data_IF_110425685334
#
_entry.id   IF_110425685334
#
_cell.length_a   1.000
_cell.length_b   1.000
_cell.length_c   1.000
_cell.angle_alpha   90.00
_cell.angle_beta   90.00
_cell.angle_gamma   90.00
#
_symmetry.space_group_name_H-M   'P 1'
#
loop_
_entity.id
_entity.type
_entity.pdbx_description
1 polymer ?
#
# COMPACT_ATOMS: atom_id res chain seq x y z
N UNK A 1 13.34 8.14 -23.03
CA UNK A 1 11.71 7.31 -23.10
C UNK A 1 11.10 7.69 -22.01
N UNK A 2 9.79 8.30 -22.52
CA UNK A 2 8.82 8.25 -21.58
C UNK A 2 8.52 6.90 -21.29
N UNK A 3 7.94 6.28 -20.23
CA UNK A 3 8.01 5.15 -19.68
C UNK A 3 5.82 4.93 -19.97
N UNK A 4 6.16 3.87 -21.03
CA UNK A 4 5.34 3.28 -21.92
C UNK A 4 3.93 3.53 -20.66
N UNK A 5 3.12 4.09 -21.24
CA UNK A 5 1.40 3.97 -20.55
C UNK A 5 0.56 2.81 -20.60
N UNK A 6 1.64 1.68 -20.55
CA UNK A 6 0.34 0.13 -20.77
C UNK A 6 -0.08 -0.14 -19.41
N UNK A 7 -1.15 -0.24 -19.65
CA UNK A 7 -1.94 -0.77 -18.40
C UNK A 7 -1.94 -2.10 -18.39
N UNK A 8 -1.15 -3.01 -18.82
CA UNK A 8 -1.22 -4.38 -18.50
C UNK A 8 -0.18 -4.68 -16.73
N UNK A 9 0.75 -3.57 -16.90
CA UNK A 9 1.73 -3.63 -15.45
C UNK A 9 0.90 -3.67 -14.26
N UNK A 10 -0.45 -3.59 -14.13
CA UNK A 10 -1.69 -3.55 -13.16
C UNK A 10 -1.50 -4.84 -12.74
N UNK A 11 -1.25 -5.16 -11.49
CA UNK A 11 -1.55 -6.27 -10.18
C UNK A 11 -3.00 -6.13 -9.56
N UNK A 12 -4.08 -6.68 -9.50
CA UNK A 12 -5.23 -6.94 -8.68
C UNK A 12 -4.59 -7.69 -7.16
N UNK A 13 -5.17 -6.94 -6.50
CA UNK A 13 -4.65 -7.14 -4.91
C UNK A 13 -6.19 -7.37 -3.89
N UNK A 14 -6.22 -8.38 -3.34
CA UNK A 14 -6.92 -8.66 -2.22
C UNK A 14 -6.23 -8.07 -0.94
N UNK A 15 -7.70 -6.70 -0.40
CA UNK A 15 -7.50 -6.35 0.94
C UNK A 15 -8.74 -5.70 1.44
N UNK A 16 -8.73 -6.01 2.64
CA UNK A 16 -10.18 -5.74 3.54
C UNK A 16 -10.94 -4.46 3.46
N UNK A 17 -11.90 -4.87 2.94
CA UNK A 17 -12.92 -3.57 2.85
C UNK A 17 -12.55 -2.55 3.40
N UNK A 18 -12.85 -2.77 4.90
CA UNK A 18 -12.61 -1.58 5.73
C UNK A 18 -11.27 -0.78 5.64
N UNK A 19 -9.76 -1.00 5.43
CA UNK A 19 -8.68 -1.04 4.74
C UNK A 19 -8.71 -0.32 3.61
N UNK A 20 -9.36 -0.51 2.65
CA UNK A 20 -9.82 0.13 2.06
C UNK A 20 -10.49 1.19 1.90
N UNK A 21 -11.57 1.08 2.31
CA UNK A 21 -12.47 2.78 2.97
C UNK A 21 -11.43 3.57 2.86
N UNK A 22 -10.56 3.08 4.37
CA UNK A 22 -9.53 4.47 4.80
C UNK A 22 -9.01 4.94 4.18
N UNK A 23 -7.76 4.15 3.55
CA UNK A 23 -7.23 4.70 2.91
C UNK A 23 -7.66 5.52 1.64
N UNK A 24 -8.89 5.22 0.71
CA UNK A 24 -9.89 5.71 -0.41
C UNK A 24 -9.95 7.24 0.18
N UNK A 25 -10.36 7.31 1.66
CA UNK A 25 -10.98 8.51 2.74
C UNK A 25 -9.52 9.71 2.68
N UNK A 26 -9.13 8.84 3.12
CA UNK A 26 -7.39 9.47 3.32
C UNK A 26 -6.82 10.10 2.49
N UNK A 27 -6.75 9.18 0.77
CA UNK A 27 -6.34 9.71 -0.24
C UNK A 27 -7.09 10.81 -0.82
N UNK A 28 -8.49 10.72 -0.75
CA UNK A 28 -9.11 12.01 -1.47
C UNK A 28 -9.36 13.07 -0.70
N UNK A 29 -9.20 12.95 0.55
CA UNK A 29 -8.82 14.21 1.58
C UNK A 29 -7.64 15.41 1.14
N UNK A 30 -7.05 14.25 0.87
CA UNK A 30 -5.24 14.99 0.28
C UNK A 30 -5.17 15.16 -0.98
N UNK A 31 -6.52 14.89 -1.98
CA UNK A 31 -6.79 15.53 -3.34
C UNK A 31 -5.52 14.63 -4.08
N UNK A 32 -5.24 13.29 -3.37
CA UNK A 32 -4.37 12.33 -4.15
C UNK A 32 -5.04 11.25 -4.69
N UNK A 33 -4.37 10.63 -5.82
CA UNK A 33 -5.03 9.43 -6.56
C UNK A 33 -4.31 8.19 -5.46
N UNK A 34 -5.70 7.18 -5.14
CA UNK A 34 -4.82 6.36 -4.03
C UNK A 34 -3.54 5.55 -4.55
N UNK A 35 -3.82 5.16 -5.78
CA UNK A 35 -2.66 4.04 -6.96
C UNK A 35 -1.02 5.10 -6.33
N UNK A 36 -1.03 6.64 -6.62
CA UNK A 36 0.11 7.28 -6.50
C UNK A 36 0.18 7.05 -4.35
N UNK A 37 -0.25 7.64 -4.09
CA UNK A 37 -0.51 7.07 -2.59
C UNK A 37 0.58 5.71 -2.46
N UNK A 38 -0.04 4.99 -2.38
CA UNK A 38 0.21 3.29 -2.61
C UNK A 38 1.81 3.38 -2.93
N UNK A 39 1.84 3.81 -3.99
CA UNK A 39 3.34 3.59 -4.80
C UNK A 39 4.50 4.52 -4.24
N UNK A 40 4.19 6.02 -3.63
CA UNK A 40 4.60 6.48 -2.76
C UNK A 40 5.11 5.69 -1.04
N UNK A 41 4.20 5.30 -0.60
CA UNK A 41 4.04 4.65 0.43
C UNK A 41 4.80 3.42 0.29
N UNK A 42 4.76 2.46 -0.66
CA UNK A 42 6.10 1.87 -1.07
C UNK A 42 7.34 1.88 -1.37
N UNK A 43 7.95 3.10 -2.06
CA UNK A 43 8.89 4.13 -2.16
C UNK A 43 9.07 4.05 -0.73
N UNK A 44 8.87 4.97 0.21
CA UNK A 44 9.18 5.35 1.46
C UNK A 44 9.60 3.88 2.23
N UNK A 45 8.89 3.20 2.53
CA UNK A 45 9.36 1.59 2.82
C UNK A 45 10.63 1.03 2.79
N UNK A 46 10.62 1.04 1.05
CA UNK A 46 11.92 0.65 0.55
C UNK A 46 13.34 1.40 0.92
N UNK A 47 12.93 2.68 1.13
CA UNK A 47 14.25 3.45 0.91
C UNK A 47 14.58 3.94 2.99
N UNK A 48 13.68 3.58 3.86
CA UNK A 48 13.75 3.65 5.32
C UNK A 48 13.65 2.01 5.75
N UNK A 49 14.61 2.00 6.38
CA UNK A 49 15.21 0.49 7.02
C UNK A 49 14.11 0.34 8.21
N UNK A 50 13.73 1.39 9.19
CA UNK A 50 13.27 1.41 10.15
C UNK A 50 11.59 1.39 10.01
N UNK A 51 11.17 1.88 9.05
CA UNK A 51 9.39 2.36 8.34
C UNK A 51 9.39 0.38 8.40
N UNK A 52 10.46 0.34 7.64
CA UNK A 52 10.51 -1.12 6.81
C UNK A 52 10.41 -2.36 8.09
N UNK A 53 11.00 -2.20 8.62
CA UNK A 53 10.91 -3.64 10.25
C UNK A 53 9.58 -3.07 10.94
N UNK A 54 9.12 -1.86 10.91
CA UNK A 54 7.57 -1.79 12.07
C UNK A 54 6.35 -2.32 10.85
N UNK A 55 6.79 -1.87 9.95
CA UNK A 55 6.02 -2.50 9.09
C UNK A 55 5.90 -4.32 8.85
N UNK A 56 6.98 -4.75 8.57
CA UNK A 56 6.96 -6.27 8.81
C UNK A 56 6.58 -7.07 10.33
N UNK A 57 6.88 -6.33 11.28
CA UNK A 57 6.53 -6.45 12.54
C UNK A 57 5.06 -6.73 12.48
N UNK A 58 4.56 -5.49 12.33
CA UNK A 58 2.80 -5.74 12.45
C UNK A 58 2.37 -6.51 11.51
N UNK A 59 3.01 -6.81 10.19
CA UNK A 59 2.14 -7.57 9.22
C UNK A 59 2.39 -9.16 10.00
N UNK A 60 3.51 -9.39 10.09
CA UNK A 60 3.46 -10.69 10.48
C UNK A 60 2.11 -11.27 12.19
N UNK A 61 2.87 -10.08 13.44
CA UNK A 61 1.69 -10.08 14.40
C UNK A 61 0.19 -10.47 13.40
N UNK A 62 -0.11 -9.79 12.78
CA UNK A 62 -1.41 -10.09 11.99
C UNK A 62 -1.74 -11.16 11.46
N UNK A 63 -0.77 -11.59 10.31
CA UNK A 63 -0.89 -13.05 10.40
C UNK A 63 -1.00 -13.91 10.51
N UNK A 64 -0.53 -14.11 12.10
CA UNK A 64 -0.84 -14.82 13.28
C UNK A 64 -1.58 -14.97 13.71
N UNK A 65 -2.72 -13.98 13.94
CA UNK A 65 -3.54 -13.63 14.14
C UNK A 65 -4.99 -14.00 12.97
N UNK A 66 -4.39 -14.57 12.22
CA UNK A 66 -5.60 -14.72 11.01
C UNK A 66 -5.33 -16.21 10.93
N UNK A 67 -4.35 -17.15 11.85
CA UNK A 67 -4.54 -17.99 11.58
C UNK A 67 -5.10 -19.25 12.62
N UNK A 68 -5.48 -18.65 13.23
CA UNK A 68 -6.53 -18.78 14.69
C UNK A 68 -7.97 -18.88 14.48
#
# INVERSE_FOLDING_TARGET
MLPSNDKTDRKKIGIHKTTYDQLKDFSRFNGIKLRWLIDAMATEMLQDDAIRQRIIDNALSKQQGDDD
#
